data_IF_439793707694
#
_entry.id   IF_439793707694
#
_cell.length_a   1.000
_cell.length_b   1.000
_cell.length_c   1.000
_cell.angle_alpha   90.00
_cell.angle_beta   90.00
_cell.angle_gamma   90.00
#
_symmetry.space_group_name_H-M   'P 1'
#
loop_
_entity.id
_entity.type
_entity.pdbx_description
1 polymer ?
#
# COMPACT_ATOMS: atom_id res chain seq x y z
N UNK A 1 -6.98 23.07 -2.45
CA UNK A 1 -7.10 20.86 -2.27
C UNK A 1 -6.61 21.56 -0.65
N UNK A 2 -6.90 20.05 -0.12
CA UNK A 2 -6.62 19.58 1.51
C UNK A 2 -4.85 19.24 1.15
N UNK A 3 -3.68 19.26 1.80
CA UNK A 3 -2.55 18.61 1.49
C UNK A 3 -2.41 17.35 1.38
N UNK A 4 -2.69 16.77 3.10
CA UNK A 4 -2.54 14.99 3.15
C UNK A 4 -3.80 14.39 4.20
N UNK A 5 -4.22 13.84 3.42
CA UNK A 5 -5.03 12.47 4.38
C UNK A 5 -4.63 11.13 4.97
N UNK A 6 -4.11 10.74 6.09
CA UNK A 6 -3.55 9.45 6.29
C UNK A 6 -4.81 8.44 6.52
N UNK A 7 -4.95 7.45 5.61
CA UNK A 7 -6.11 6.54 6.05
C UNK A 7 -5.46 5.49 6.16
N UNK A 8 -6.00 4.81 7.29
CA UNK A 8 -5.76 3.23 7.78
C UNK A 8 -7.80 2.67 7.60
N UNK A 9 -7.50 1.39 7.90
CA UNK A 9 -8.44 0.42 8.46
C UNK A 9 -8.29 -0.79 9.39
N UNK A 10 -9.41 -1.20 10.65
CA UNK A 10 -8.82 -1.37 11.36
C UNK A 10 -10.06 -2.23 11.98
N UNK A 11 -9.66 -3.60 12.86
CA UNK A 11 -10.39 -4.39 13.39
C UNK A 11 -10.35 -4.68 15.48
N UNK A 12 -8.92 -4.00 15.23
CA UNK A 12 -8.65 -4.18 16.57
C UNK A 12 -8.79 -2.70 17.56
N UNK A 13 -8.40 -2.77 18.89
CA UNK A 13 -8.22 -1.64 19.04
C UNK A 13 -7.17 -0.79 18.96
N UNK A 14 -7.44 0.56 19.19
CA UNK A 14 -6.61 1.48 18.97
C UNK A 14 -5.28 1.03 19.18
N UNK A 15 -3.96 0.80 18.33
CA UNK A 15 -2.81 0.42 19.18
C UNK A 15 -2.05 1.24 19.05
N UNK A 16 -0.74 1.38 19.49
CA UNK A 16 -0.13 2.33 19.65
C UNK A 16 0.48 2.92 18.12
N UNK A 17 0.45 2.08 17.12
CA UNK A 17 0.49 2.93 15.61
C UNK A 17 -0.60 3.86 15.60
N UNK A 18 -1.71 3.33 15.67
CA UNK A 18 -3.05 4.37 15.74
C UNK A 18 -2.85 5.91 16.59
N UNK A 19 -2.38 5.61 18.15
CA UNK A 19 -2.45 6.54 18.94
C UNK A 19 -1.24 8.14 18.36
N UNK A 20 -0.32 7.03 17.80
CA UNK A 20 1.42 8.00 17.31
C UNK A 20 0.47 8.70 16.27
N UNK A 21 -0.03 8.23 15.26
CA UNK A 21 -0.29 9.08 13.97
C UNK A 21 -2.16 9.87 14.60
N UNK A 22 -2.35 9.52 15.19
CA UNK A 22 -3.54 10.89 16.00
C UNK A 22 -2.49 12.03 16.36
N UNK A 23 -1.24 11.92 17.04
CA UNK A 23 -1.23 13.09 17.16
C UNK A 23 -0.29 14.12 16.57
N UNK A 24 0.10 13.57 15.02
CA UNK A 24 0.70 14.14 13.50
C UNK A 24 -0.82 15.06 13.10
N UNK A 25 -0.95 16.35 13.86
CA UNK A 25 -1.49 17.29 13.55
C UNK A 25 -1.28 18.09 12.74
N UNK A 26 -0.52 17.91 11.84
CA UNK A 26 0.06 18.68 10.35
C UNK A 26 -1.07 17.65 9.09
N UNK A 27 -1.66 16.79 9.74
CA UNK A 27 -2.16 15.44 8.90
C UNK A 27 -3.67 15.68 9.29
N UNK A 28 -4.58 15.34 8.27
CA UNK A 28 -5.89 14.71 8.72
C UNK A 28 -5.35 13.79 8.58
N UNK A 29 -6.40 12.46 9.72
CA UNK A 29 -6.10 11.27 10.11
C UNK A 29 -8.08 10.45 9.80
N UNK A 30 -8.18 9.32 8.69
CA UNK A 30 -9.01 9.01 8.52
C UNK A 30 -8.97 7.29 9.33
N UNK A 31 -10.00 7.20 9.79
CA UNK A 31 -10.02 5.79 10.19
C UNK A 31 -11.32 4.91 10.13
N UNK A 32 -11.04 4.14 9.02
CA UNK A 32 -12.17 3.19 8.10
C UNK A 32 -12.34 2.32 8.99
N UNK A 33 -13.38 2.13 9.54
CA UNK A 33 -13.86 1.16 10.26
C UNK A 33 -14.54 -0.01 9.73
N UNK A 34 -14.72 -1.34 10.51
CA UNK A 34 -15.25 -2.57 10.02
C UNK A 34 -15.88 -2.96 10.88
N UNK A 35 -16.99 -4.08 10.32
CA UNK A 35 -17.63 -4.79 11.37
C UNK A 35 -17.12 -5.21 13.03
N UNK A 36 -16.29 -5.64 13.20
CA UNK A 36 -15.26 -6.26 14.12
C UNK A 36 -14.62 -5.06 14.81
N UNK A 37 -14.72 -3.70 14.14
CA UNK A 37 -13.87 -2.24 14.96
C UNK A 37 -14.34 -2.46 16.37
N UNK A 38 -14.19 -2.33 17.56
CA UNK A 38 -14.47 -1.60 18.36
C UNK A 38 -14.77 0.07 18.52
N UNK A 39 -16.11 0.13 17.97
CA UNK A 39 -16.51 1.53 17.38
C UNK A 39 -16.45 2.85 18.60
N UNK A 40 -16.88 2.59 19.86
CA UNK A 40 -16.73 3.37 20.71
C UNK A 40 -15.52 3.83 21.53
N UNK A 41 -14.31 3.06 20.75
CA UNK A 41 -12.97 3.26 21.42
C UNK A 41 -12.48 4.47 20.46
N UNK A 42 -13.01 4.16 18.70
CA UNK A 42 -12.31 5.30 17.59
C UNK A 42 -13.31 6.50 17.63
N UNK A 43 -14.57 6.43 18.37
CA UNK A 43 -15.60 7.73 18.43
C UNK A 43 -14.87 8.56 19.59
N UNK A 44 -13.96 7.69 20.58
CA UNK A 44 -13.57 9.02 21.54
C UNK A 44 -12.68 9.25 21.32
N UNK A 45 -11.68 8.32 20.56
CA UNK A 45 -10.51 8.84 19.47
C UNK A 45 -10.91 10.31 18.90
N UNK A 46 -11.94 9.79 17.72
CA UNK A 46 -12.52 11.23 16.88
C UNK A 46 -12.33 12.66 17.69
N UNK A 47 -13.65 12.66 18.94
CA UNK A 47 -13.67 13.56 20.12
C UNK A 47 -12.39 14.05 20.62
N UNK A 48 -11.00 13.30 20.98
CA UNK A 48 -10.19 13.76 21.72
C UNK A 48 -9.54 14.22 20.37
N UNK A 49 -9.40 14.08 19.15
CA UNK A 49 -8.21 14.84 18.25
C UNK A 49 -9.28 15.82 16.98
N UNK A 50 -8.82 16.77 16.67
CA UNK A 50 -9.22 17.76 15.78
C UNK A 50 -8.95 17.26 14.44
N UNK A 51 -8.44 16.45 14.15
CA UNK A 51 -7.66 16.22 12.96
C UNK A 51 -8.20 14.52 13.06
N UNK A 52 -8.37 13.59 13.28
CA UNK A 52 -8.88 12.42 13.57
C UNK A 52 -10.34 12.31 12.92
N UNK A 53 -10.79 11.32 11.87
CA UNK A 53 -12.42 11.27 11.42
C UNK A 53 -12.32 9.78 11.68
N UNK A 54 -13.17 9.21 11.83
CA UNK A 54 -13.74 7.69 12.05
C UNK A 54 -15.03 7.92 11.44
N UNK A 55 -14.41 6.64 10.40
CA UNK A 55 -15.92 6.20 9.44
C UNK A 55 -16.09 5.02 9.67
N UNK A 56 -17.43 5.10 10.52
CA UNK A 56 -18.29 4.18 10.74
C UNK A 56 -18.85 2.91 10.17
N UNK A 57 -18.81 1.70 9.97
CA UNK A 57 -19.84 1.25 8.69
C UNK A 57 -21.00 1.64 8.67
N UNK A 58 -22.01 2.02 9.33
CA UNK A 58 -23.06 2.78 8.60
C UNK A 58 -22.92 4.08 7.80
N UNK A 59 -21.77 4.79 8.14
CA UNK A 59 -21.32 5.70 7.11
C UNK A 59 -21.08 5.52 5.39
N UNK A 60 -19.75 4.90 6.16
CA UNK A 60 -19.55 3.48 4.43
C UNK A 60 -20.66 3.42 3.92
N UNK A 61 -21.89 2.79 4.35
CA UNK A 61 -23.20 2.40 3.60
C UNK A 61 -23.89 3.38 2.83
N UNK A 62 -24.21 4.64 3.85
CA UNK A 62 -24.56 5.96 3.58
C UNK A 62 -23.91 6.66 2.18
N UNK A 63 -22.71 6.80 2.56
CA UNK A 63 -21.96 7.16 1.13
C UNK A 63 -21.17 6.91 0.37
N UNK A 64 -21.43 5.14 0.33
CA UNK A 64 -20.75 4.55 -0.39
C UNK A 64 -21.12 3.09 -1.04
N UNK A 65 -22.72 2.71 -0.25
CA UNK A 65 -23.18 1.57 -0.12
C UNK A 65 -23.06 0.38 -1.56
N UNK A 66 -22.51 0.84 -2.66
CA UNK A 66 -22.25 0.40 -3.71
C UNK A 66 -21.36 -0.25 -4.21
N UNK A 67 -20.48 0.46 -3.17
CA UNK A 67 -19.12 -0.29 -2.99
C UNK A 67 -18.85 -0.70 -1.85
N UNK A 68 -19.30 -0.23 -0.74
CA UNK A 68 -19.60 -1.05 0.48
C UNK A 68 -19.57 -2.55 0.28
N UNK A 69 -20.68 -2.78 -0.09
CA UNK A 69 -21.61 -4.38 -1.00
C UNK A 69 -20.44 -4.83 -1.32
N UNK A 70 -19.71 -4.28 -2.57
CA UNK A 70 -18.98 -5.01 -3.32
C UNK A 70 -17.21 -5.12 -3.20
N UNK A 71 -16.94 -4.77 -1.98
CA UNK A 71 -16.11 -4.89 -0.85
C UNK A 71 -16.06 -6.00 0.12
N UNK A 72 -17.20 -6.43 0.68
CA UNK A 72 -17.85 -6.67 1.86
C UNK A 72 -17.35 -6.49 3.16
N UNK A 73 -17.56 -7.20 3.94
CA UNK A 73 -16.78 -6.75 5.38
C UNK A 73 -15.54 -7.17 6.23
N UNK A 74 -14.90 -6.99 7.23
CA UNK A 74 -14.14 -7.97 8.08
C UNK A 74 -12.88 -8.02 6.97
N UNK A 75 -12.65 -7.05 6.03
CA UNK A 75 -11.53 -7.53 5.08
C UNK A 75 -10.97 -5.82 5.46
N UNK A 76 -9.46 -5.64 4.89
CA UNK A 76 -8.69 -4.97 4.93
C UNK A 76 -8.51 -3.91 3.29
N UNK A 77 -9.52 -4.45 2.74
CA UNK A 77 -9.84 -4.15 1.65
C UNK A 77 -10.81 -2.72 1.44
N UNK A 78 -11.84 -2.93 2.98
CA UNK A 78 -12.55 -1.28 3.21
C UNK A 78 -11.53 -0.16 3.32
N UNK A 79 -10.33 -0.02 3.55
CA UNK A 79 -9.14 0.73 3.34
C UNK A 79 -9.37 1.95 1.71
N UNK A 80 -9.95 0.84 0.62
CA UNK A 80 -10.43 1.51 -0.39
C UNK A 80 -11.67 2.77 -0.46
N UNK A 81 -12.54 2.39 0.62
CA UNK A 81 -13.44 3.46 1.26
C UNK A 81 -12.98 4.58 1.26
N UNK A 82 -11.86 4.83 1.98
CA UNK A 82 -11.00 6.27 2.52
C UNK A 82 -10.15 6.58 2.00
N UNK A 83 -10.19 5.58 0.34
CA UNK A 83 -9.55 6.52 -1.06
C UNK A 83 -10.14 6.95 -1.50
N UNK A 84 -11.17 6.74 -1.77
CA UNK A 84 -13.14 7.41 -2.35
C UNK A 84 -13.32 8.56 -1.54
N UNK A 85 -13.05 8.28 -0.50
CA UNK A 85 -13.47 9.56 0.64
C UNK A 85 -12.18 10.44 0.46
N UNK A 86 -10.93 10.75 0.37
CA UNK A 86 -10.31 11.34 0.64
C UNK A 86 -10.53 12.31 -0.99
N UNK A 87 -10.57 11.45 -2.14
CA UNK A 87 -10.89 11.83 -3.56
C UNK A 87 -12.21 12.85 -3.47
N UNK A 88 -13.20 12.49 -3.00
CA UNK A 88 -14.12 13.23 -3.03
C UNK A 88 -14.62 14.77 -1.96
N UNK A 89 -13.47 14.41 -0.77
CA UNK A 89 -13.08 15.44 -0.24
C UNK A 89 -11.53 16.39 -0.44
N UNK A 90 -11.53 16.29 -1.79
CA UNK A 90 -9.99 17.23 -2.35
C UNK A 90 -8.95 17.31 -1.91
N UNK A 91 -8.70 16.15 -1.05
CA UNK A 91 -7.47 15.56 -0.40
C UNK A 91 -6.22 15.57 -1.69
N UNK A 92 -5.09 15.87 -1.70
CA UNK A 92 -4.00 15.98 -2.92
C UNK A 92 -3.38 14.87 -2.84
N UNK A 93 -2.97 14.17 -1.29
CA UNK A 93 -1.91 12.95 -1.22
C UNK A 93 -3.01 12.41 0.04
N UNK A 94 -2.99 10.59 -0.25
CA UNK A 94 -3.12 10.10 0.34
C UNK A 94 -2.37 9.19 1.11
N UNK A 95 -1.68 8.79 2.82
CA UNK A 95 -0.53 8.32 3.10
C UNK A 95 -1.82 7.07 3.37
N UNK A 96 -1.60 5.53 2.71
CA UNK A 96 -1.97 4.77 3.36
C UNK A 96 -0.96 3.92 4.36
N UNK A 97 -1.40 3.59 5.52
CA UNK A 97 -0.46 2.98 6.94
C UNK A 97 -1.34 1.86 7.34
N UNK A 98 -1.00 0.82 8.04
CA UNK A 98 -1.59 0.00 8.62
C UNK A 98 -1.67 0.57 10.11
N UNK A 99 -2.44 -0.44 10.71
CA UNK A 99 -2.56 -0.04 12.30
C UNK A 99 -1.44 -0.49 13.22
N UNK A 100 -0.68 -0.99 12.76
CA UNK A 100 0.16 -1.78 13.25
C UNK A 100 2.03 -1.56 13.19
N UNK A 101 2.05 -0.24 11.81
CA UNK A 101 2.85 0.92 11.81
C UNK A 101 3.41 1.74 12.45
N UNK A 102 4.53 1.97 13.49
CA UNK A 102 4.54 2.65 14.43
C UNK A 102 5.03 4.01 13.38
N UNK A 103 4.70 5.16 13.45
CA UNK A 103 5.91 5.98 13.13
C UNK A 103 7.01 6.84 13.39
N UNK A 104 8.18 6.68 12.65
CA UNK A 104 9.18 7.48 13.98
C UNK A 104 8.49 9.37 13.64
N UNK A 105 9.53 9.42 14.77
CA UNK A 105 9.73 11.22 14.09
C UNK A 105 9.67 11.85 12.85
N UNK A 106 10.36 11.55 12.39
CA UNK A 106 10.70 11.93 10.69
C UNK A 106 9.69 11.46 10.22
N UNK A 107 8.75 10.14 10.05
CA UNK A 107 7.23 10.25 9.58
C UNK A 107 6.64 11.58 8.50
N UNK A 108 6.50 11.72 7.54
CA UNK A 108 6.05 12.71 6.78
C UNK A 108 6.53 13.70 6.98
N UNK A 109 7.82 14.27 6.95
CA UNK A 109 8.71 15.32 6.84
C UNK A 109 9.46 15.28 5.48
N UNK A 110 9.28 14.14 4.74
CA UNK A 110 9.92 13.95 3.42
C UNK A 110 8.75 13.62 2.79
N UNK A 111 8.21 14.36 2.20
CA UNK A 111 7.42 14.07 1.28
C UNK A 111 7.01 14.32 -0.23
N UNK A 112 7.46 13.22 -1.17
CA UNK A 112 8.18 14.03 -2.20
C UNK A 112 6.68 13.62 -3.31
N UNK A 113 5.64 13.35 -3.21
CA UNK A 113 4.59 13.09 -4.15
C UNK A 113 4.13 14.37 -5.23
N UNK A 114 3.57 14.40 -5.92
CA UNK A 114 3.85 15.53 -6.62
C UNK A 114 4.96 16.29 -7.41
N UNK A 115 5.97 16.24 -6.78
CA UNK A 115 7.13 16.53 -7.02
C UNK A 115 7.91 16.27 -7.66
N UNK A 116 8.80 17.03 -9.02
CA UNK A 116 10.03 16.23 -9.27
C UNK A 116 11.60 15.97 -8.52
N UNK A 117 12.21 15.12 -7.84
CA UNK A 117 13.27 14.68 -7.48
C UNK A 117 14.43 13.87 -8.47
N UNK A 118 15.52 14.23 -7.91
CA UNK A 118 16.78 13.19 -7.95
C UNK A 118 16.57 12.12 -7.17
N UNK A 119 16.92 10.88 -8.27
CA UNK A 119 16.62 9.56 -7.59
C UNK A 119 17.66 8.96 -7.93
N UNK A 120 18.10 7.79 -7.30
CA UNK A 120 19.13 6.48 -7.60
C UNK A 120 18.27 5.74 -8.35
N UNK A 121 18.88 5.54 -9.81
CA UNK A 121 18.22 4.56 -10.97
C UNK A 121 18.60 3.77 -10.36
N UNK A 122 17.54 2.28 -10.65
CA UNK A 122 18.34 1.08 -11.24
C UNK A 122 17.57 0.74 -12.30
N UNK A 123 18.72 -0.43 -13.11
CA UNK A 123 18.30 -1.30 -14.04
C UNK A 123 18.23 -3.06 -13.41
N UNK A 124 17.43 -4.05 -14.10
CA UNK A 124 17.51 -5.06 -13.86
C UNK A 124 17.14 -6.42 -14.85
N UNK A 125 18.06 -7.45 -15.23
CA UNK A 125 17.94 -8.25 -16.19
C UNK A 125 15.88 -9.04 -15.94
N UNK A 126 15.48 -8.97 -14.39
CA UNK A 126 14.23 -9.53 -15.06
C UNK A 126 13.06 -8.08 -15.18
N UNK A 127 12.32 -8.97 -15.43
CA UNK A 127 11.12 -7.67 -15.98
C UNK A 127 10.61 -7.18 -15.01
N UNK A 128 10.50 -7.55 -13.86
CA UNK A 128 10.45 -6.80 -12.52
C UNK A 128 11.58 -7.20 -11.42
N UNK A 129 11.41 -5.07 -10.97
CA UNK A 129 12.34 -5.05 -10.30
C UNK A 129 12.04 -5.72 -8.18
N UNK A 130 12.69 -5.61 -8.04
CA UNK A 130 12.72 -5.91 -6.09
C UNK A 130 13.19 -4.84 -5.80
N UNK A 131 12.56 -3.88 -4.38
CA UNK A 131 13.38 -2.99 -4.05
C UNK A 131 14.02 -3.38 -3.08
N UNK A 132 14.41 -4.82 -2.29
CA UNK A 132 15.20 -5.10 -1.46
C UNK A 132 16.34 -5.54 -1.61
N UNK A 133 16.02 -5.81 -3.13
CA UNK A 133 17.26 -6.33 -3.53
C UNK A 133 18.69 -5.40 -3.67
N UNK A 134 18.23 -3.96 -3.55
CA UNK A 134 19.53 -2.82 -3.22
C UNK A 134 19.46 -2.51 -1.88
N UNK A 135 18.74 -2.93 -0.90
CA UNK A 135 19.13 -3.01 0.82
C UNK A 135 20.08 -3.49 1.10
N UNK A 136 20.19 -3.39 2.66
CA UNK A 136 20.98 -4.47 2.85
C UNK A 136 20.14 -5.79 3.46
N UNK A 137 19.24 -6.01 3.25
CA UNK A 137 18.15 -7.38 3.33
C UNK A 137 18.09 -7.77 2.07
N UNK A 138 18.92 -7.50 1.28
CA UNK A 138 19.06 -8.25 -0.27
C UNK A 138 18.66 -9.60 -0.50
N UNK A 139 19.18 -10.76 0.55
CA UNK A 139 18.19 -12.07 1.18
C UNK A 139 16.97 -12.31 0.40
N UNK A 140 15.88 -11.29 1.01
CA UNK A 140 14.31 -11.05 1.63
C UNK A 140 14.04 -10.58 0.05
N UNK A 141 12.88 -10.85 -0.37
CA UNK A 141 11.92 -10.15 -1.53
C UNK A 141 10.62 -9.71 -1.14
N UNK A 142 10.25 -8.77 -1.37
CA UNK A 142 8.75 -8.41 -1.26
C UNK A 142 7.85 -8.81 -1.76
N UNK A 143 6.98 -9.05 -0.34
CA UNK A 143 5.76 -9.65 -1.55
C UNK A 143 4.81 -9.09 -2.85
N UNK A 144 4.42 -10.22 -3.29
CA UNK A 144 4.45 -10.06 -5.02
C UNK A 144 5.62 -9.83 -5.75
N UNK A 145 6.59 -9.87 -5.52
CA UNK A 145 7.94 -10.40 -6.58
C UNK A 145 7.62 -11.52 -7.20
N UNK A 146 7.08 -11.56 -8.59
CA UNK A 146 7.44 -13.04 -9.17
C UNK A 146 8.52 -14.22 -9.11
N UNK A 147 8.00 -15.21 -8.34
CA UNK A 147 8.93 -16.15 -7.80
C UNK A 147 10.00 -16.53 -8.96
N UNK A 148 9.14 -16.48 -10.05
CA UNK A 148 9.98 -17.26 -11.21
C UNK A 148 11.62 -16.44 -11.62
N UNK A 149 11.30 -15.54 -10.87
CA UNK A 149 12.73 -14.33 -10.98
C UNK A 149 13.21 -14.19 -10.37
N UNK A 150 13.09 -15.05 -9.32
CA UNK A 150 14.21 -14.94 -7.74
C UNK A 150 15.50 -15.46 -7.90
N UNK A 151 15.98 -16.21 -8.99
CA UNK A 151 17.47 -16.43 -9.48
C UNK A 151 17.63 -14.71 -10.16
N UNK A 152 16.80 -14.17 -10.69
CA UNK A 152 17.61 -13.20 -11.54
C UNK A 152 17.73 -11.20 -11.33
N UNK A 153 16.69 -11.26 -9.99
CA UNK A 153 16.57 -10.22 -9.16
C UNK A 153 17.78 -9.52 -8.26
N UNK A 154 18.82 -10.39 -8.08
CA UNK A 154 20.21 -9.69 -7.50
C UNK A 154 20.83 -8.75 -8.81
N UNK A 155 20.63 -9.40 -10.29
CA UNK A 155 21.44 -8.99 -11.39
C UNK A 155 20.90 -7.52 -11.56
N UNK A 156 21.48 -6.13 -10.93
CA UNK A 156 21.28 -4.89 -10.65
C UNK A 156 22.18 -4.34 -11.30
N UNK A 157 22.01 -3.30 -12.05
CA UNK A 157 22.98 -2.04 -12.56
C UNK A 157 22.39 -0.55 -11.83
N UNK A 158 23.26 -0.01 -11.53
CA UNK A 158 22.59 1.21 -11.04
C UNK A 158 23.40 2.20 -12.39
N UNK A 159 21.85 3.57 -12.20
CA UNK A 159 22.33 3.95 -13.58
C UNK A 159 22.65 5.57 -13.08
N UNK A 160 23.20 5.39 -12.04
CA UNK A 160 23.04 7.03 -11.39
C UNK A 160 21.81 7.40 -10.80
N UNK A 161 22.33 9.11 -11.26
CA UNK A 161 21.10 9.92 -10.50
C UNK A 161 20.32 10.11 -11.57
N UNK A 162 18.83 10.55 -11.43
CA UNK A 162 17.82 11.31 -12.35
C UNK A 162 16.99 11.33 -11.51
N UNK A 163 16.12 12.72 -12.73
CA UNK A 163 14.60 13.27 -12.23
C UNK A 163 13.61 12.58 -12.58
N UNK A 164 12.98 12.38 -11.39
CA UNK A 164 12.00 11.75 -11.91
C UNK A 164 10.15 12.57 -10.94
N UNK A 165 9.24 12.55 -11.48
CA UNK A 165 8.08 12.66 -11.30
C UNK A 165 7.63 11.61 -10.63
N UNK A 166 7.26 12.09 -8.93
CA UNK A 166 6.53 11.41 -8.28
C UNK A 166 5.41 11.28 -8.08
N UNK A 167 4.42 10.23 -8.33
CA UNK A 167 3.13 9.97 -8.16
C UNK A 167 2.81 9.01 -7.13
N UNK A 168 3.97 8.16 -6.81
CA UNK A 168 4.31 7.06 -5.73
C UNK A 168 5.34 7.00 -4.55
N UNK A 169 5.43 7.26 -3.37
CA UNK A 169 6.51 7.22 -2.70
C UNK A 169 6.11 6.24 -1.56
N UNK A 170 6.66 4.73 -1.67
CA UNK A 170 6.72 3.74 -1.39
C UNK A 170 7.92 3.56 -0.19
N UNK A 171 7.59 4.29 1.57
CA UNK A 171 8.52 4.23 2.05
C UNK A 171 9.09 2.71 3.00
N UNK A 172 9.92 2.62 3.00
CA UNK A 172 10.30 1.15 3.38
C UNK A 172 9.40 0.76 5.06
N UNK A 173 9.82 0.31 5.85
CA UNK A 173 9.70 -0.22 6.93
C UNK A 173 10.80 -1.34 7.68
N UNK A 174 11.25 -0.58 9.11
CA UNK A 174 11.96 -1.61 9.82
C UNK A 174 10.89 -2.62 10.59
N UNK A 175 11.26 -3.55 11.33
CA UNK A 175 10.71 -4.52 12.59
C UNK A 175 10.62 -6.04 11.39
N UNK A 176 8.76 -6.53 11.64
CA UNK A 176 8.64 -6.82 10.81
C UNK A 176 7.98 -7.12 9.49
N UNK A 177 9.12 -7.39 7.99
CA UNK A 177 8.36 -6.52 7.02
C UNK A 177 7.49 -7.62 5.87
N UNK A 178 6.81 -6.89 5.27
CA UNK A 178 5.82 -7.38 4.34
C UNK A 178 6.34 -7.43 3.16
N UNK A 179 7.40 -9.10 3.63
CA UNK A 179 7.81 -9.77 2.59
C UNK A 179 7.12 -10.85 1.91
N UNK A 180 7.28 -11.87 1.13
CA UNK A 180 6.51 -12.77 0.63
C UNK A 180 6.90 -14.03 1.27
N UNK A 181 5.57 -14.61 1.88
CA UNK A 181 5.15 -15.97 2.57
C UNK A 181 6.25 -17.16 2.82
N UNK A 182 6.82 -17.24 1.80
CA UNK A 182 8.01 -18.29 1.45
C UNK A 182 9.28 -17.47 2.21
N UNK A 183 10.21 -16.20 1.62
CA UNK A 183 10.45 -15.34 2.36
C UNK A 183 10.72 -15.31 3.70
N UNK A 184 9.41 -15.43 4.40
CA UNK A 184 9.39 -15.29 5.76
C UNK A 184 9.13 -16.24 6.28
N UNK A 185 8.82 -17.60 5.84
CA UNK A 185 9.36 -18.82 6.61
C UNK A 185 10.20 -19.35 6.68
N UNK A 186 11.19 -19.08 5.53
CA UNK A 186 12.39 -19.86 5.61
C UNK A 186 13.53 -18.84 6.01
N UNK A 187 13.36 -17.20 5.91
CA UNK A 187 14.11 -16.18 6.81
C UNK A 187 13.81 -16.06 8.38
N UNK A 188 12.84 -16.00 8.59
CA UNK A 188 11.88 -15.11 10.02
C UNK A 188 12.48 -13.73 10.08
N UNK A 189 12.21 -13.50 9.33
CA UNK A 189 12.81 -11.72 9.29
C UNK A 189 12.46 -10.53 10.35
N UNK A 190 13.30 -10.22 11.04
CA UNK A 190 13.64 -9.13 11.58
C UNK A 190 14.19 -7.70 11.19
N UNK A 191 14.08 -6.55 10.16
CA UNK A 191 14.73 -5.92 9.18
C UNK A 191 15.23 -4.52 10.45
N UNK A 192 15.91 -4.32 10.00
CA UNK A 192 16.47 -2.53 10.00
C UNK A 192 17.64 -2.21 9.19
N UNK A 193 16.82 -1.65 8.20
CA UNK A 193 17.47 -1.31 7.02
C UNK A 193 18.30 0.12 7.12
N UNK A 194 19.46 -0.30 6.58
CA UNK A 194 20.73 1.30 6.56
C UNK A 194 19.52 2.24 5.55
N UNK A 195 20.25 3.80 5.74
CA UNK A 195 19.85 4.90 5.60
C UNK A 195 20.21 4.63 3.76
N UNK A 196 19.18 4.76 2.79
CA UNK A 196 19.35 4.77 1.90
C UNK A 196 18.26 5.86 1.13
N UNK A 197 19.04 6.59 0.06
CA UNK A 197 18.31 7.79 -0.32
C UNK A 197 17.47 7.53 -1.29
N UNK A 198 16.21 8.12 -2.07
CA UNK A 198 15.21 7.95 -2.67
C UNK A 198 15.47 7.10 -4.22
N UNK A 199 15.05 6.03 -4.22
CA UNK A 199 15.28 5.23 -5.56
C UNK A 199 13.84 4.44 -5.83
N UNK A 200 14.40 4.53 -7.22
CA UNK A 200 13.52 3.77 -7.91
C UNK A 200 14.04 2.85 -9.41
N UNK A 201 13.25 2.24 -9.95
CA UNK A 201 13.56 1.51 -11.33
C UNK A 201 13.30 1.37 -12.56
N UNK A 202 14.12 1.46 -13.94
CA UNK A 202 13.24 1.14 -15.45
C UNK A 202 12.12 0.14 -15.10
N UNK A 203 11.99 -0.86 -14.67
CA UNK A 203 11.52 -1.62 -14.58
C UNK A 203 9.86 -1.27 -13.32
N UNK A 204 9.34 -2.35 -13.94
CA UNK A 204 7.93 -2.16 -12.62
C UNK A 204 8.30 -3.03 -11.17
N UNK A 205 8.02 -2.84 -10.72
CA UNK A 205 8.48 -3.16 -9.33
C UNK A 205 6.86 -3.33 -8.29
N UNK A 206 6.84 -4.21 -7.33
CA UNK A 206 6.16 -4.27 -6.02
C UNK A 206 5.90 -3.48 -5.32
N UNK A 207 4.95 -2.72 -4.64
CA UNK A 207 5.04 -1.70 -3.63
C UNK A 207 3.37 -1.74 -3.18
N UNK A 208 3.22 -2.21 -1.97
CA UNK A 208 2.13 -2.45 -0.52
C UNK A 208 1.84 -1.13 -0.25
N UNK A 209 0.23 -1.61 0.51
CA UNK A 209 -0.77 -0.03 1.05
C UNK A 209 -0.06 -0.08 2.31
N UNK A 210 1.11 -0.31 2.80
CA UNK A 210 1.02 -0.10 4.92
C UNK A 210 2.20 1.49 5.29
N UNK A 211 2.45 1.65 4.17
CA UNK A 211 3.54 3.00 4.48
C UNK A 211 3.84 3.52 2.97
N UNK A 212 2.44 4.01 2.38
CA UNK A 212 3.04 4.27 1.07
C UNK A 212 2.01 6.02 1.03
N UNK A 213 2.99 7.10 0.45
CA UNK A 213 1.79 7.85 -0.21
C UNK A 213 1.52 7.89 -1.52
N UNK A 214 0.16 8.30 -1.98
CA UNK A 214 -0.55 8.33 -3.44
C UNK A 214 -0.75 9.82 -3.61
N UNK A 215 -0.02 10.19 -4.52
CA UNK A 215 -1.29 11.38 -5.30
C UNK A 215 -2.42 10.93 -5.85
N UNK A 216 -3.64 11.89 -5.77
CA UNK A 216 -4.61 11.58 -6.02
C UNK A 216 -5.17 10.84 -7.21
N UNK A 217 -4.35 11.60 -8.15
CA UNK A 217 -4.71 11.23 -9.96
C UNK A 217 -4.55 9.07 -9.75
N UNK A 218 -3.71 9.22 -9.02
CA UNK A 218 -3.76 7.29 -8.90
C UNK A 218 -4.67 6.75 -8.45
N UNK A 219 -5.40 7.61 -7.27
CA UNK A 219 -6.15 6.62 -6.25
C UNK A 219 -7.02 6.15 -6.89
N UNK A 220 -7.99 6.30 -8.26
CA UNK A 220 -9.07 5.37 -9.21
C UNK A 220 -8.84 4.06 -9.82
N UNK A 221 -6.80 4.15 -9.55
CA UNK A 221 -6.53 3.23 -9.93
C UNK A 221 -5.54 2.07 -8.73
N UNK A 222 -5.90 2.53 -7.74
CA UNK A 222 -5.41 1.72 -6.71
C UNK A 222 -6.75 1.57 -5.60
N UNK A 223 -7.25 0.34 -5.97
CA UNK A 223 -7.89 -0.33 -5.27
C UNK A 223 -7.48 -1.30 -4.39
N UNK A 224 -7.45 -1.74 -3.55
CA UNK A 224 -7.36 -2.93 -2.58
C UNK A 224 -8.37 -4.01 -2.75
N UNK A 225 -7.88 -4.86 -3.89
CA UNK A 225 -8.70 -5.61 -4.71
C UNK A 225 -9.27 -6.85 -3.57
N UNK A 226 -10.58 -7.27 -3.46
CA UNK A 226 -11.11 -8.27 -3.11
C UNK A 226 -11.39 -9.63 -4.20
N UNK A 227 -10.92 -10.39 -2.88
CA UNK A 227 -10.96 -12.19 -4.02
C UNK A 227 -9.77 -12.39 -4.62
N UNK A 228 -8.21 -11.59 -4.40
CA UNK A 228 -7.27 -12.23 -4.82
C UNK A 228 -5.86 -12.64 -4.05
N UNK A 229 -6.66 -12.75 -2.48
CA UNK A 229 -5.80 -12.87 -1.64
C UNK A 229 -4.95 -12.12 -0.93
N UNK A 230 -3.93 -12.07 -1.23
CA UNK A 230 -2.47 -11.57 -0.69
C UNK A 230 -2.17 -10.40 -1.39
N UNK A 231 -2.30 -10.37 -2.58
CA UNK A 231 -2.15 -9.62 -3.63
C UNK A 231 -3.09 -8.48 -3.75
N UNK A 232 -3.60 -8.68 -2.87
CA UNK A 232 -5.13 -6.85 -3.05
C UNK A 232 -4.59 -5.81 -2.70
N UNK A 233 -3.59 -5.55 -2.39
CA UNK A 233 -2.67 -3.90 -2.55
C UNK A 233 -1.74 -4.40 -3.59
N UNK A 234 -1.20 -5.38 -3.77
CA UNK A 234 0.24 -5.54 -4.57
C UNK A 234 -0.02 -5.04 -6.31
N UNK A 235 -1.26 -6.03 -6.70
CA UNK A 235 -1.73 -6.32 -8.40
C UNK A 235 -1.97 -4.50 -8.39
N UNK A 236 -2.73 -3.76 -8.07
CA UNK A 236 -3.01 -2.49 -8.32
C UNK A 236 -1.46 -1.42 -8.60
N UNK A 237 -0.57 -2.04 -7.20
CA UNK A 237 0.78 -1.04 -7.77
C UNK A 237 1.45 -1.10 -8.97
N UNK A 238 1.14 -2.96 -9.83
CA UNK A 238 1.64 -2.69 -10.84
C UNK A 238 0.53 -2.30 -12.20
N UNK A 239 -0.73 -1.91 -11.93
CA UNK A 239 -1.48 -1.55 -12.66
C UNK A 239 -0.99 -0.19 -12.79
N UNK A 240 -0.87 0.67 -11.71
CA UNK A 240 -0.07 2.03 -11.77
C UNK A 240 1.17 2.24 -12.77
N UNK A 241 1.83 1.46 -12.43
CA UNK A 241 2.96 1.85 -12.94
C UNK A 241 2.48 1.45 -14.29
N UNK A 242 1.86 1.04 -14.75
CA UNK A 242 1.21 0.85 -16.56
C UNK A 242 1.11 2.23 -17.10
N UNK A 243 0.14 2.67 -16.13
CA UNK A 243 -0.84 3.72 -16.28
C UNK A 243 0.03 5.52 -16.31
N UNK A 244 1.00 5.46 -15.16
CA UNK A 244 2.07 6.50 -14.58
C UNK A 244 3.53 5.78 -14.67
N UNK A 245 3.85 5.36 -16.09
CA UNK A 245 5.19 4.43 -15.73
C UNK A 245 6.41 5.88 -15.04
N UNK A 246 6.99 5.56 -14.73
CA UNK A 246 8.50 5.91 -14.06
C UNK A 246 8.33 7.25 -12.96
N UNK A 247 6.91 7.10 -11.96
CA UNK A 247 6.78 7.59 -11.01
C UNK A 247 6.61 7.18 -9.93
N UNK A 248 6.97 5.91 -9.64
CA UNK A 248 7.04 5.15 -8.20
C UNK A 248 8.66 5.60 -7.74
N UNK A 249 8.84 5.87 -6.03
CA UNK A 249 10.18 5.94 -6.02
C UNK A 249 9.85 5.30 -4.62
N UNK A 250 11.08 4.49 -4.14
CA UNK A 250 11.31 3.92 -2.66
C UNK A 250 12.17 4.81 -1.62
N UNK A 251 11.75 5.04 -0.11
CA UNK A 251 12.66 5.79 0.28
C UNK A 251 12.99 5.31 1.58
N UNK A 252 13.76 5.73 2.68
CA UNK A 252 14.19 4.78 3.79
C UNK A 252 13.20 4.55 4.67
N UNK A 253 13.17 3.56 5.35
CA UNK A 253 12.45 3.04 6.95
C UNK A 253 11.66 4.28 7.06
N UNK A 254 10.63 4.62 7.86
CA UNK A 254 9.86 5.84 8.25
C UNK A 254 8.89 5.66 9.43
N UNK A 255 8.67 3.92 9.55
CA UNK A 255 7.69 2.81 10.29
C UNK A 255 8.35 1.94 10.49
N UNK A 256 8.24 1.33 12.21
CA UNK A 256 8.23 0.39 12.59
C UNK A 256 7.30 -0.26 12.77
N UNK A 257 7.27 -1.49 11.73
CA UNK A 257 6.26 -2.50 12.17
C UNK A 257 5.75 -3.46 13.25
N UNK A 258 5.51 -3.38 14.19
CA UNK A 258 5.39 -4.08 15.23
C UNK A 258 3.67 -4.84 14.70
N UNK A 259 4.26 -6.55 14.07
CA UNK A 259 3.06 -7.01 13.43
C UNK A 259 2.49 -7.77 14.35
N UNK A 260 0.94 -8.18 14.25
CA UNK A 260 0.24 -8.88 14.95
C UNK A 260 0.94 -10.69 14.78
N UNK A 261 0.19 -11.42 15.83
CA UNK A 261 0.95 -12.55 15.45
C UNK A 261 0.16 -13.32 14.41
N UNK A 262 0.85 -13.87 13.64
CA UNK A 262 0.65 -14.48 11.79
C UNK A 262 0.53 -15.61 12.16
N UNK A 263 -0.80 -16.55 11.51
CA UNK A 263 -0.82 -17.53 11.31
C UNK A 263 -0.11 -17.67 9.56
N UNK A 264 1.38 -18.56 9.24
CA UNK A 264 1.95 -18.27 8.52
C UNK A 264 1.71 -19.05 7.28
N UNK A 265 1.34 -20.17 7.59
CA UNK A 265 0.89 -21.15 6.51
C UNK A 265 -0.24 -20.84 5.81
N UNK A 266 -1.30 -20.13 6.49
CA UNK A 266 -2.75 -19.00 6.04
C UNK A 266 -2.13 -18.74 4.89
N UNK A 267 -1.18 -17.92 5.59
CA UNK A 267 -0.66 -16.55 4.68
C UNK A 267 -0.14 -16.98 3.35
N UNK A 268 0.71 -18.36 3.68
CA UNK A 268 1.14 -19.17 2.18
C UNK A 268 -0.08 -19.36 1.22
N UNK A 269 -0.99 -19.85 1.79
CA UNK A 269 -2.23 -20.50 1.52
C UNK A 269 -2.72 -19.34 0.54
N UNK A 270 -2.96 -17.70 0.93
CA UNK A 270 -3.48 -16.69 0.76
C UNK A 270 -2.43 -16.10 -0.65
N UNK A 271 -1.56 -16.59 -0.67
CA UNK A 271 -0.31 -16.11 -1.40
C UNK A 271 0.18 -16.97 -2.59
N UNK A 272 -0.67 -18.10 -2.87
CA UNK A 272 -0.70 -19.26 -4.00
C UNK A 272 -1.10 -18.92 -5.37
N UNK A 273 -2.67 -18.27 -5.11
CA UNK A 273 -3.19 -17.62 -6.23
C UNK A 273 -2.18 -16.19 -6.43
N UNK A 274 -1.27 -15.41 -5.76
CA UNK A 274 -0.73 -14.61 -6.45
C UNK A 274 0.27 -15.33 -6.89
N UNK A 275 1.38 -16.02 -6.66
CA UNK A 275 2.29 -16.85 -7.55
C UNK A 275 2.04 -17.40 -8.54
N UNK A 276 0.58 -17.74 -9.03
CA UNK A 276 0.54 -18.51 -10.26
C UNK A 276 -0.05 -17.43 -11.55
N UNK A 277 -0.39 -16.60 -10.70
CA UNK A 277 -1.28 -15.16 -11.54
C UNK A 277 -0.72 -14.21 -11.12
N UNK A 278 0.53 -13.76 -10.84
CA UNK A 278 1.30 -12.26 -10.75
C UNK A 278 2.14 -11.88 -12.44
N UNK A 279 2.65 -12.80 -13.04
CA UNK A 279 2.69 -12.58 -13.96
C UNK A 279 1.73 -12.38 -15.60
N UNK A 280 0.99 -13.71 -15.02
CA UNK A 280 -0.26 -13.39 -16.24
C UNK A 280 -1.27 -11.81 -15.92
N UNK A 281 -1.03 -11.30 -14.60
CA UNK A 281 -1.75 -10.02 -14.46
C UNK A 281 -1.08 -8.92 -14.79
N UNK A 282 0.38 -8.93 -14.43
CA UNK A 282 1.56 -7.62 -15.34
C UNK A 282 1.60 -7.75 -16.84
N UNK A 283 1.52 -9.13 -17.40
CA UNK A 283 1.28 -8.88 -18.62
C UNK A 283 -0.45 -8.19 -19.63
N UNK A 284 -1.55 -8.70 -18.46
CA UNK A 284 -2.71 -8.39 -18.84
C UNK A 284 -3.13 -7.29 -18.30
N UNK A 285 -2.42 -6.18 -18.00
CA UNK A 285 -2.71 -4.92 -17.32
C UNK A 285 -3.86 -4.16 -18.22
N UNK A 286 -3.64 -3.73 -19.19
CA UNK A 286 -4.57 -3.31 -20.38
C UNK A 286 -6.04 -3.73 -20.46
N UNK A 287 -6.04 -5.25 -20.14
CA UNK A 287 -7.41 -6.41 -20.15
C UNK A 287 -6.97 -7.15 -18.90
N UNK A 288 -8.06 -6.37 -17.96
CA UNK A 288 -7.61 -7.08 -16.16
C UNK A 288 -8.94 -8.21 -16.66
N UNK A 289 -10.19 -8.27 -18.05
CA UNK A 289 -10.77 -9.46 -17.75
C UNK A 289 -10.30 -10.73 -17.73
N UNK A 290 -8.58 -10.91 -18.69
CA UNK A 290 -8.32 -12.54 -18.82
C UNK A 290 -7.84 -12.77 -17.34
N UNK A 291 -7.80 -11.59 -16.73
CA UNK A 291 -6.98 -12.49 -15.20
C UNK A 291 -7.77 -12.39 -13.37
N UNK A 292 -8.53 -11.22 -13.67
CA UNK A 292 -9.19 -10.56 -12.53
C UNK A 292 -10.64 -11.30 -12.25
N UNK A 293 -10.55 -12.11 -10.99
CA UNK A 293 -12.06 -13.53 -10.85
C UNK A 293 -13.26 -12.03 -10.98
N UNK A 294 -14.40 -12.19 -11.92
CA UNK A 294 -15.25 -11.57 -12.11
C UNK A 294 -15.84 -10.78 -10.95
N UNK A 295 -15.86 -11.11 -9.74
CA UNK A 295 -16.54 -10.51 -8.41
C UNK A 295 -15.11 -9.23 -8.43
N UNK A 296 -13.96 -9.68 -8.48
CA UNK A 296 -13.06 -8.86 -8.41
C UNK A 296 -13.34 -7.08 -9.61
N UNK A 297 -13.34 -7.62 -10.57
CA UNK A 297 -13.23 -7.42 -11.65
C UNK A 297 -14.75 -6.20 -11.69
N UNK A 298 -16.01 -6.65 -11.09
CA UNK A 298 -17.08 -5.98 -10.73
C UNK A 298 -17.31 -5.02 -9.51
N UNK A 299 -16.48 -5.30 -8.63
CA UNK A 299 -15.91 -4.18 -7.65
C UNK A 299 -14.94 -3.47 -8.22
N UNK A 300 -14.20 -3.39 -9.06
CA UNK A 300 -13.12 -2.69 -9.12
C UNK A 300 -13.47 -1.58 -10.19
N UNK A 301 -14.68 -1.90 -11.27
CA UNK A 301 -15.60 -0.94 -11.61
C UNK A 301 -16.31 0.19 -11.15
N UNK A 302 -17.16 -0.34 -10.12
CA UNK A 302 -17.79 0.15 -9.03
C UNK A 302 -16.91 1.35 -8.55
N UNK A 303 -15.61 0.54 -8.22
CA UNK A 303 -14.58 1.32 -7.54
C UNK A 303 -13.88 2.80 -8.14
N UNK A 304 -14.04 2.33 -9.33
CA UNK A 304 -13.86 3.37 -10.05
C UNK A 304 -14.65 4.42 -10.50
N UNK A 305 -15.97 4.18 -10.76
CA UNK A 305 -16.75 5.10 -11.07
C UNK A 305 -17.25 5.96 -10.18
N UNK A 306 -16.95 5.52 -8.78
CA UNK A 306 -16.64 6.44 -7.70
C UNK A 306 -15.77 7.58 -7.78
N UNK A 307 -14.82 7.68 -8.72
CA UNK A 307 -13.77 8.88 -8.98
C UNK A 307 -14.50 9.64 -10.32
N UNK A 308 -15.94 9.72 -10.83
CA UNK A 308 -16.46 10.78 -11.68
C UNK A 308 -16.90 11.61 -10.73
N UNK A 309 -16.61 12.89 -11.15
CA UNK A 309 -17.56 14.31 -10.74
C UNK A 309 -18.77 14.10 -10.90
#
# INVERSE_FOLDING_TARGET
>A
MKPILIVTTTINKPTKATLEFCKKKNFDFLIVGDLKTPHQDYIKLEKKHTNVKYLHPNDQNKLFGKLSEAIGWNCIQRRSIGFVYAYKNNYEIVASVDDDNIPYAEWGKKIYVGKKIEIDLYDVKSPVFDPLSVTNTKHLWHRGFPIEYLQKRNKITHLGKKLRKVMVQADLWDGDPDVDAISRITHKPLVKYKKIRPFGSKKISPFNSQNTFLHRDVLKYYMMLPFVGRMDDIWPSYLIQKLFPNTLIYCQASVYQERNPQDVIKNLENEIFGYRNTLKFIKNTNNLKKVLPKKTLKAFKIYQSCFKK
#
